data_IF_970222571115
#
_entry.id   IF_970222571115
#
_cell.length_a   1.000
_cell.length_b   1.000
_cell.length_c   1.000
_cell.angle_alpha   90.00
_cell.angle_beta   90.00
_cell.angle_gamma   90.00
#
_symmetry.space_group_name_H-M   'P 1'
#
loop_
_entity.id
_entity.type
_entity.pdbx_description
1 polymer ?
#
# COMPACT_ATOMS: atom_id res chain seq x y z
N UNK A 1 7.06 -26.64 -10.10
CA UNK A 1 7.67 -25.35 -10.01
C UNK A 1 7.41 -24.45 -8.64
N UNK A 2 8.75 -24.61 -7.70
CA UNK A 2 8.60 -24.38 -6.25
C UNK A 2 7.84 -22.49 -6.65
N UNK A 3 7.93 -22.00 -7.51
CA UNK A 3 7.24 -20.49 -7.37
C UNK A 3 6.41 -20.07 -7.98
N UNK A 4 5.39 -18.78 -7.24
CA UNK A 4 3.97 -18.37 -7.37
C UNK A 4 4.20 -16.98 -8.32
N UNK A 5 3.06 -16.78 -9.26
CA UNK A 5 3.54 -15.65 -9.53
C UNK A 5 2.11 -14.37 -9.14
N UNK A 6 2.24 -13.51 -9.09
CA UNK A 6 0.99 -12.32 -8.68
C UNK A 6 0.90 -11.47 -9.67
N UNK A 7 0.26 -10.70 -9.46
CA UNK A 7 -0.24 -9.51 -10.10
C UNK A 7 -1.11 -8.15 -9.42
N UNK A 8 -0.05 -7.41 -9.10
CA UNK A 8 -0.62 -6.44 -8.06
C UNK A 8 -0.36 -5.08 -8.59
N UNK A 9 -1.72 -4.28 -8.27
CA UNK A 9 -1.57 -3.37 -9.41
C UNK A 9 -0.70 -2.94 -10.67
N UNK A 10 -1.53 -3.68 -10.83
CA UNK A 10 -0.01 -4.08 -12.60
C UNK A 10 0.76 -4.84 -12.97
N UNK A 11 1.48 -4.77 -11.62
CA UNK A 11 3.07 -5.05 -11.67
C UNK A 11 2.90 -6.44 -10.74
N UNK A 12 4.22 -7.52 -11.31
CA UNK A 12 4.39 -8.90 -11.10
C UNK A 12 5.59 -8.82 -10.18
N UNK A 13 5.05 -9.54 -9.44
CA UNK A 13 5.61 -10.52 -8.36
C UNK A 13 5.47 -11.64 -7.94
N UNK A 14 7.05 -12.29 -7.69
CA UNK A 14 7.06 -13.53 -7.78
C UNK A 14 7.22 -14.13 -6.23
N UNK A 15 7.26 -15.42 -5.72
CA UNK A 15 7.71 -15.85 -4.32
C UNK A 15 8.08 -17.45 -5.42
N UNK A 16 9.42 -17.68 -4.83
CA UNK A 16 10.04 -19.03 -4.71
C UNK A 16 10.43 -19.14 -3.45
N UNK A 17 10.08 -20.68 -2.85
CA UNK A 17 10.02 -21.22 -1.86
C UNK A 17 10.37 -22.61 -1.61
N UNK A 18 11.65 -23.33 -1.20
CA UNK A 18 12.54 -24.23 -0.98
C UNK A 18 11.30 -25.28 -1.02
N UNK A 19 10.29 -25.56 -0.46
CA UNK A 19 9.05 -26.51 0.01
C UNK A 19 8.21 -26.09 -0.54
N UNK A 20 8.19 -25.76 -1.72
CA UNK A 20 6.72 -25.50 -3.21
C UNK A 20 5.85 -24.46 -2.14
N UNK A 21 5.08 -24.11 -3.38
CA UNK A 21 4.56 -23.29 -3.20
C UNK A 21 3.38 -23.36 -2.18
N UNK A 22 2.48 -24.19 -2.01
CA UNK A 22 1.39 -24.78 -0.67
C UNK A 22 2.15 -23.94 0.89
N UNK A 23 3.50 -24.15 0.92
CA UNK A 23 3.22 -23.18 2.33
C UNK A 23 3.45 -21.78 1.97
N UNK A 24 3.96 -20.72 0.67
CA UNK A 24 3.49 -20.15 0.24
C UNK A 24 1.83 -19.50 0.58
N UNK A 25 0.98 -19.99 0.00
CA UNK A 25 -0.30 -20.10 -0.33
C UNK A 25 -1.03 -20.09 1.16
N UNK A 26 -0.68 -20.69 2.08
CA UNK A 26 -1.20 -20.74 3.48
C UNK A 26 -0.72 -19.59 3.99
N UNK A 27 0.39 -19.45 4.07
CA UNK A 27 1.08 -18.07 4.83
C UNK A 27 0.86 -17.02 4.58
N UNK A 28 0.22 -16.90 2.93
CA UNK A 28 -0.07 -15.23 2.74
C UNK A 28 -1.79 -15.63 1.78
N UNK A 29 -2.08 -16.04 2.15
CA UNK A 29 -3.68 -16.41 1.64
C UNK A 29 -4.50 -15.18 1.28
N UNK A 30 -4.48 -14.14 1.62
CA UNK A 30 -4.64 -12.82 1.44
C UNK A 30 -4.26 -12.60 0.12
N UNK A 31 -3.64 -13.09 -0.07
CA UNK A 31 -3.00 -13.02 -1.76
C UNK A 31 -3.30 -13.59 -2.95
N UNK A 32 -4.26 -14.60 -2.49
CA UNK A 32 -4.95 -15.51 -3.57
C UNK A 32 -5.73 -14.76 -4.84
N UNK A 33 -6.51 -13.83 -4.43
CA UNK A 33 -7.52 -13.11 -5.82
C UNK A 33 -6.40 -12.58 -6.86
N UNK A 34 -4.76 -12.11 -6.55
CA UNK A 34 -3.98 -11.81 -7.16
C UNK A 34 -3.17 -13.16 -7.81
N UNK A 35 -2.96 -14.04 -7.96
CA UNK A 35 -2.58 -15.24 -8.98
C UNK A 35 -2.96 -15.28 -10.12
N UNK A 36 -1.71 -15.21 -10.54
CA UNK A 36 -1.73 -15.28 -12.24
C UNK A 36 -0.30 -16.48 -12.48
N UNK A 37 -1.06 -17.08 -13.71
CA UNK A 37 0.16 -17.96 -14.24
C UNK A 37 1.85 -17.66 -14.58
N UNK A 38 1.78 -16.23 -15.45
CA UNK A 38 2.90 -15.79 -15.92
C UNK A 38 2.82 -14.24 -16.21
N UNK A 39 3.77 -13.57 -16.23
CA UNK A 39 3.64 -12.46 -16.66
C UNK A 39 3.26 -11.80 -18.40
N UNK A 40 2.35 -10.80 -18.51
CA UNK A 40 1.87 -10.82 -19.44
C UNK A 40 2.99 -10.35 -20.60
N UNK A 41 2.49 -10.87 -22.10
CA UNK A 41 3.63 -10.62 -23.18
C UNK A 41 4.19 -9.07 -22.88
N UNK A 42 5.75 -9.22 -22.99
CA UNK A 42 6.23 -7.96 -23.07
C UNK A 42 6.30 -7.40 -21.33
N UNK A 43 5.51 -7.85 -20.48
CA UNK A 43 5.86 -6.96 -19.11
C UNK A 43 7.02 -8.11 -18.43
N UNK A 44 7.71 -7.62 -17.60
CA UNK A 44 8.37 -8.24 -16.85
C UNK A 44 8.12 -8.66 -15.46
N UNK A 45 9.12 -9.22 -14.54
CA UNK A 45 8.67 -8.93 -13.12
C UNK A 45 9.66 -8.04 -12.58
N UNK A 46 8.43 -7.53 -11.32
CA UNK A 46 9.05 -6.13 -11.19
C UNK A 46 9.70 -7.02 -9.84
N UNK A 47 9.33 -7.65 -8.93
CA UNK A 47 9.56 -8.23 -7.92
C UNK A 47 9.92 -9.57 -7.89
N UNK A 48 10.81 -10.38 -7.30
CA UNK A 48 11.39 -12.01 -7.19
C UNK A 48 11.93 -12.08 -5.83
N UNK A 49 10.68 -12.56 -5.27
CA UNK A 49 11.01 -13.34 -3.54
C UNK A 49 11.62 -14.50 -3.65
N UNK A 50 12.85 -14.77 -3.02
CA UNK A 50 13.63 -16.07 -2.96
C UNK A 50 13.44 -16.25 -1.17
N UNK A 51 12.91 -17.63 -0.71
CA UNK A 51 12.89 -17.93 0.39
C UNK A 51 14.22 -18.81 0.71
N UNK A 52 15.12 -18.43 1.49
CA UNK A 52 16.53 -18.52 1.75
C UNK A 52 16.67 -18.93 3.17
N UNK A 53 17.56 -19.94 3.99
CA UNK A 53 18.06 -20.62 5.41
C UNK A 53 19.07 -19.54 5.90
N UNK A 54 19.52 -18.64 5.24
CA UNK A 54 20.62 -17.66 5.00
C UNK A 54 20.80 -16.42 4.58
N UNK A 55 20.89 -15.46 4.85
CA UNK A 55 21.56 -14.05 3.96
C UNK A 55 23.23 -13.82 3.14
N UNK A 56 23.69 -15.20 4.25
CA UNK A 56 24.96 -14.87 3.57
C UNK A 56 25.80 -14.68 5.13
N UNK A 57 26.34 -13.62 3.54
CA UNK A 57 27.67 -12.51 4.00
C UNK A 57 26.85 -10.76 3.92
N UNK A 58 25.93 -10.92 3.46
CA UNK A 58 24.61 -9.87 3.84
C UNK A 58 25.17 -9.04 5.42
N UNK A 59 25.42 -7.60 4.92
CA UNK A 59 25.55 -6.95 6.60
C UNK A 59 25.16 -6.01 6.81
N UNK A 60 24.63 -5.24 7.72
CA UNK A 60 24.18 -4.31 8.81
C UNK A 60 24.99 -3.46 8.64
N UNK A 61 24.91 -2.70 7.39
CA UNK A 61 26.25 -1.22 7.59
C UNK A 61 25.98 0.14 8.22
N UNK A 62 25.10 0.73 7.18
CA UNK A 62 24.50 1.95 8.42
C UNK A 62 23.36 1.96 7.67
N UNK A 63 22.60 2.30 9.24
CA UNK A 63 20.84 2.24 9.51
C UNK A 63 20.49 3.86 8.63
N UNK A 64 19.87 3.44 7.90
CA UNK A 64 18.64 4.27 6.94
C UNK A 64 17.11 4.98 7.60
N UNK A 65 16.79 3.94 7.72
CA UNK A 65 15.34 4.08 8.57
C UNK A 65 15.41 3.18 9.78
N UNK A 66 14.79 3.40 11.23
CA UNK A 66 13.78 2.84 11.74
C UNK A 66 12.74 3.05 12.20
N UNK A 67 12.20 2.23 12.38
CA UNK A 67 10.31 2.51 12.35
C UNK A 67 10.13 1.53 13.99
N UNK A 68 9.67 2.04 15.02
CA UNK A 68 9.15 1.26 16.31
C UNK A 68 8.02 2.14 17.04
N UNK A 69 7.74 1.01 17.60
CA UNK A 69 6.47 0.67 18.35
C UNK A 69 6.23 0.13 19.47
N UNK A 70 5.42 -0.17 20.35
CA UNK A 70 5.22 -1.32 21.73
C UNK A 70 5.54 -2.43 21.09
N UNK A 71 4.86 -3.01 20.28
CA UNK A 71 4.97 -4.50 19.76
C UNK A 71 5.53 -4.92 18.45
N UNK A 72 6.08 -3.69 17.70
CA UNK A 72 6.61 -3.68 16.23
C UNK A 72 7.69 -2.78 16.20
N UNK A 73 8.92 -3.35 15.87
CA UNK A 73 10.65 -2.51 15.14
C UNK A 73 10.51 -3.00 14.12
N UNK A 74 10.80 -2.16 12.44
CA UNK A 74 11.35 -2.23 11.45
C UNK A 74 12.88 -1.42 11.09
N UNK A 75 13.65 -2.34 10.78
CA UNK A 75 14.83 -1.25 10.21
C UNK A 75 15.16 -1.49 9.14
N UNK A 76 15.92 -0.68 8.48
CA UNK A 76 16.34 -0.46 6.89
C UNK A 76 17.53 -0.31 7.28
N UNK A 77 19.12 -1.04 6.70
CA UNK A 77 20.55 -0.67 7.00
C UNK A 77 20.69 -0.88 4.81
N UNK A 78 21.89 -0.14 4.80
CA UNK A 78 23.23 -0.30 3.23
C UNK A 78 23.61 -1.45 3.77
N UNK A 79 23.53 -2.59 2.77
CA UNK A 79 24.63 -3.26 2.89
C UNK A 79 25.61 -3.73 1.04
N UNK A 80 26.37 -3.72 1.26
CA UNK A 80 27.51 -4.32 0.32
C UNK A 80 26.81 -3.64 -1.46
N UNK A 81 25.88 -4.68 -1.95
CA UNK A 81 25.58 -4.91 -2.96
C UNK A 81 23.68 -4.66 -2.93
N UNK A 82 23.26 -3.87 -2.01
CA UNK A 82 22.03 -3.78 -1.37
C UNK A 82 21.66 -3.25 -0.37
N UNK A 83 20.60 -3.92 0.34
CA UNK A 83 19.67 -3.22 1.46
C UNK A 83 20.22 -4.52 2.60
N UNK A 84 19.56 -4.42 3.75
CA UNK A 84 19.58 -5.16 4.72
C UNK A 84 18.15 -4.84 5.76
N UNK A 85 16.80 -5.45 5.36
CA UNK A 85 15.87 -5.15 6.21
C UNK A 85 15.59 -6.28 7.26
N UNK A 86 15.24 -5.63 8.60
CA UNK A 86 14.86 -6.62 9.43
C UNK A 86 13.73 -6.13 10.48
N UNK A 87 12.33 -6.82 10.46
CA UNK A 87 11.43 -6.65 11.11
C UNK A 87 11.05 -7.42 12.41
N UNK A 88 10.73 -6.97 12.91
CA UNK A 88 10.44 -7.87 14.26
C UNK A 88 9.03 -7.24 14.96
N UNK A 89 8.17 -9.00 15.67
CA UNK A 89 6.34 -8.25 16.22
C UNK A 89 6.55 -9.49 16.91
N UNK A 90 6.36 -8.90 18.30
CA UNK A 90 6.38 -9.95 19.51
C UNK A 90 7.35 -10.59 19.27
N UNK A 91 7.50 -12.19 19.13
CA UNK A 91 8.27 -13.17 19.08
C UNK A 91 8.58 -13.92 17.60
N UNK A 92 8.33 -13.09 16.46
CA UNK A 92 8.53 -13.41 14.98
C UNK A 92 9.77 -12.21 14.41
N UNK A 93 10.74 -13.03 14.13
CA UNK A 93 11.85 -12.06 13.27
C UNK A 93 11.82 -12.14 11.89
N UNK A 94 11.85 -11.53 11.03
CA UNK A 94 11.96 -11.42 9.61
C UNK A 94 13.17 -10.78 9.34
N UNK A 95 14.53 -11.58 8.39
CA UNK A 95 15.34 -10.30 8.02
C UNK A 95 15.26 -10.92 6.47
N UNK A 96 15.87 -10.03 5.85
CA UNK A 96 15.79 -9.61 4.62
C UNK A 96 16.81 -8.67 3.63
N UNK A 97 17.69 -9.40 2.56
CA UNK A 97 18.42 -8.70 1.43
C UNK A 97 17.77 -8.34 0.45
N UNK A 98 17.89 -7.13 -0.17
CA UNK A 98 16.98 -6.61 -1.23
C UNK A 98 18.47 -6.11 -2.14
N UNK A 99 18.56 -6.36 -3.11
CA UNK A 99 19.34 -5.65 -4.19
C UNK A 99 18.78 -4.04 -4.29
N UNK A 100 19.92 -2.99 -4.94
CA UNK A 100 20.15 -1.72 -5.28
C UNK A 100 18.28 -1.18 -5.36
N UNK A 101 18.58 -1.69 -6.61
CA UNK A 101 17.19 -1.76 -7.37
C UNK A 101 15.58 -2.35 -7.16
N UNK A 102 15.73 -2.34 -5.77
CA UNK A 102 14.97 -3.05 -4.79
C UNK A 102 13.65 -4.48 -5.79
N UNK A 103 14.39 -4.86 -6.69
CA UNK A 103 13.96 -5.84 -7.65
C UNK A 103 14.05 -7.42 -6.87
N UNK A 104 15.34 -7.90 -5.96
CA UNK A 104 14.95 -8.68 -6.28
C UNK A 104 15.57 -9.18 -4.11
N UNK A 105 14.44 -9.93 -3.78
CA UNK A 105 14.37 -9.78 -1.79
C UNK A 105 14.98 -11.59 -1.95
N UNK A 106 15.70 -11.72 -0.61
CA UNK A 106 15.96 -12.80 -0.49
C UNK A 106 15.43 -12.81 1.24
N UNK A 107 15.05 -13.41 1.65
CA UNK A 107 14.10 -13.22 2.86
C UNK A 107 14.84 -14.58 3.59
N UNK A 108 14.43 -14.54 5.16
CA UNK A 108 15.06 -15.36 6.12
C UNK A 108 13.80 -15.43 6.78
N UNK A 109 12.91 -16.50 7.05
CA UNK A 109 11.62 -16.10 8.18
C UNK A 109 11.33 -17.60 8.58
N UNK A 110 10.67 -18.26 9.52
CA UNK A 110 9.79 -19.28 9.71
C UNK A 110 8.24 -19.24 8.73
N UNK A 111 8.35 -20.04 7.52
CA UNK A 111 7.14 -20.16 7.10
C UNK A 111 6.08 -21.22 7.33
N UNK A 112 6.69 -21.95 8.45
CA UNK A 112 5.80 -22.73 9.21
C UNK A 112 4.65 -22.56 10.12
N UNK A 113 5.46 -21.57 10.65
CA UNK A 113 4.63 -21.04 12.01
C UNK A 113 3.56 -19.52 11.66
N UNK A 114 2.52 -19.79 12.01
CA UNK A 114 1.61 -18.78 11.41
C UNK A 114 1.77 -17.42 11.66
N UNK A 115 2.47 -17.03 13.35
CA UNK A 115 2.77 -15.94 13.65
C UNK A 115 3.80 -15.23 12.46
N UNK A 116 4.87 -15.72 11.65
CA UNK A 116 5.00 -14.67 11.03
C UNK A 116 4.78 -14.17 10.13
N UNK A 117 3.16 -14.65 9.47
CA UNK A 117 2.27 -13.95 8.62
C UNK A 117 2.68 -12.52 7.90
N UNK A 118 1.99 -11.84 9.39
CA UNK A 118 2.06 -10.74 8.93
C UNK A 118 3.58 -10.22 8.95
N UNK A 119 4.53 -10.56 9.41
CA UNK A 119 5.63 -10.02 9.74
C UNK A 119 6.65 -9.52 8.21
N UNK A 120 5.93 -11.36 7.55
CA UNK A 120 6.93 -11.37 6.24
C UNK A 120 5.67 -10.23 5.38
N UNK A 121 4.77 -10.43 5.58
CA UNK A 121 4.02 -9.87 4.21
C UNK A 121 4.34 -8.14 4.69
N UNK A 122 4.48 -7.72 5.64
CA UNK A 122 4.95 -6.77 5.92
C UNK A 122 5.95 -6.35 4.90
N UNK A 123 7.37 -7.28 5.01
CA UNK A 123 8.45 -6.60 4.03
C UNK A 123 8.38 -7.23 3.08
N UNK A 124 6.97 -8.16 2.38
CA UNK A 124 7.18 -7.93 1.50
C UNK A 124 6.55 -7.18 1.06
N UNK A 125 5.07 -6.24 1.26
CA UNK A 125 4.67 -5.32 1.54
C UNK A 125 5.70 -3.73 1.00
N UNK A 126 6.95 -3.49 1.84
CA UNK A 126 7.81 -2.66 2.11
C UNK A 126 8.45 -2.63 0.68
N UNK A 127 9.01 -4.03 0.33
CA UNK A 127 9.81 -4.25 -1.18
C UNK A 127 9.30 -3.81 -2.01
N UNK A 128 8.16 -4.18 -2.20
CA UNK A 128 7.13 -4.04 -3.31
C UNK A 128 7.07 -2.68 -3.47
N UNK A 129 6.46 -1.87 -2.95
CA UNK A 129 6.12 -0.67 -2.73
C UNK A 129 7.83 0.03 -3.18
N UNK A 130 8.50 -0.22 -2.90
CA UNK A 130 9.84 0.67 -3.14
C UNK A 130 10.28 0.24 -4.33
N UNK A 131 10.30 -0.95 -5.21
CA UNK A 131 10.39 -1.55 -6.14
C UNK A 131 9.59 -0.55 -7.26
N UNK A 132 7.80 -0.52 -6.51
CA UNK A 132 6.93 0.39 -7.68
C UNK A 132 7.46 1.92 -7.84
N UNK A 133 7.66 2.13 -6.72
CA UNK A 133 8.36 3.60 -6.51
C UNK A 133 8.40 4.60 -7.67
N UNK A 134 9.63 4.03 -8.50
CA UNK A 134 10.06 4.51 -9.71
C UNK A 134 9.08 4.60 -10.90
N UNK A 135 8.04 4.12 -10.80
CA UNK A 135 6.95 3.68 -11.84
C UNK A 135 5.84 4.47 -11.59
N UNK A 136 6.10 5.47 -10.10
CA UNK A 136 5.14 6.28 -10.10
C UNK A 136 3.63 5.71 -9.04
N UNK A 137 4.13 4.90 -8.61
CA UNK A 137 3.12 4.25 -7.64
C UNK A 137 3.22 5.10 -6.32
N UNK A 138 1.93 5.35 -5.87
CA UNK A 138 2.12 5.75 -4.14
C UNK A 138 1.44 5.29 -3.38
N UNK A 139 1.50 4.39 -2.71
CA UNK A 139 1.23 3.50 -0.85
C UNK A 139 0.79 4.63 -0.15
N UNK A 140 -0.38 4.75 -0.12
CA UNK A 140 -0.88 5.38 0.67
C UNK A 140 -1.98 4.85 2.16
N UNK A 141 -1.78 5.61 2.90
CA UNK A 141 -2.48 4.99 3.97
C UNK A 141 -4.20 5.46 3.97
N UNK A 142 -5.30 4.90 3.48
CA UNK A 142 -6.11 5.11 3.29
C UNK A 142 -7.40 4.14 3.16
N UNK A 143 -8.06 4.26 3.35
CA UNK A 143 -9.36 3.60 3.11
C UNK A 143 -10.20 4.40 2.15
N UNK A 144 -10.78 3.29 0.85
CA UNK A 144 -11.11 3.43 -0.14
C UNK A 144 -12.05 2.87 -0.97
N UNK A 145 -13.55 4.23 -1.24
CA UNK A 145 -14.58 3.73 -1.42
C UNK A 145 -15.17 3.70 -3.18
N UNK A 146 -15.44 2.79 -3.87
CA UNK A 146 -15.79 2.35 -5.52
C UNK A 146 -17.03 2.80 -5.45
N UNK A 147 -17.55 3.71 -6.75
CA UNK A 147 -19.33 3.58 -7.06
C UNK A 147 -18.84 3.81 -8.72
N UNK A 148 -19.25 2.55 -9.27
CA UNK A 148 -19.41 2.51 -11.10
C UNK A 148 -18.15 2.93 -11.35
N UNK A 149 -17.01 2.55 -11.04
CA UNK A 149 -15.25 2.38 -11.43
C UNK A 149 -14.48 3.81 -10.83
N UNK A 150 -15.60 4.82 -10.22
CA UNK A 150 -14.85 5.81 -9.68
C UNK A 150 -14.96 5.90 -8.00
N UNK A 151 -13.64 6.42 -7.25
CA UNK A 151 -12.83 6.37 -6.48
C UNK A 151 -12.80 7.42 -5.43
N UNK A 152 -13.03 7.26 -4.44
CA UNK A 152 -12.76 8.27 -3.37
C UNK A 152 -11.94 7.65 -2.30
N UNK A 153 -10.80 8.53 -1.98
CA UNK A 153 -9.64 8.01 -1.14
C UNK A 153 -10.08 8.90 0.02
N UNK A 154 -10.17 8.25 1.49
CA UNK A 154 -10.28 8.64 2.72
C UNK A 154 -9.08 8.41 3.48
N UNK A 155 -8.54 9.81 3.68
CA UNK A 155 -7.21 9.73 4.33
C UNK A 155 -7.37 10.27 6.02
N UNK A 156 -6.51 10.39 6.44
CA UNK A 156 -6.29 10.78 8.09
C UNK A 156 -5.47 9.97 8.95
N UNK A 157 -5.43 11.20 10.33
CA UNK A 157 -3.98 10.10 11.54
C UNK A 157 -5.07 8.52 11.73
N UNK A 158 -4.04 8.03 12.44
CA UNK A 158 -4.78 6.39 12.43
C UNK A 158 -5.97 6.99 13.66
N UNK A 159 -7.16 6.28 13.82
CA UNK A 159 -8.05 6.68 14.62
C UNK A 159 -9.29 7.64 14.49
N UNK A 160 -8.95 8.55 12.97
CA UNK A 160 -9.41 9.71 12.65
C UNK A 160 -10.98 9.14 12.47
N UNK A 161 -11.20 7.84 11.80
CA UNK A 161 -12.55 6.97 11.43
C UNK A 161 -12.58 6.96 10.31
N UNK A 162 -11.38 6.56 9.22
CA UNK A 162 -11.53 6.48 7.70
C UNK A 162 -11.84 5.07 7.51
N UNK A 163 -12.13 4.00 8.24
CA UNK A 163 -13.02 2.51 7.81
C UNK A 163 -14.82 2.99 8.46
N UNK A 164 -14.48 3.80 9.65
CA UNK A 164 -16.50 3.88 10.12
C UNK A 164 -16.59 5.05 8.86
N UNK A 165 -16.15 5.86 7.90
CA UNK A 165 -16.60 6.32 7.18
C UNK A 165 -16.96 5.45 5.69
N UNK A 166 -15.88 5.11 5.42
CA UNK A 166 -16.31 3.79 4.19
C UNK A 166 -17.57 2.97 4.35
N UNK A 167 -17.51 2.45 5.93
CA UNK A 167 -18.71 1.41 6.51
C UNK A 167 -19.72 2.82 6.50
N UNK A 168 -20.22 3.81 7.02
CA UNK A 168 -21.32 4.56 6.72
C UNK A 168 -21.75 4.69 4.87
N UNK A 169 -20.88 4.86 4.31
CA UNK A 169 -21.15 4.78 2.39
C UNK A 169 -21.48 3.48 2.09
N UNK A 170 -21.13 2.05 2.31
CA UNK A 170 -21.49 1.00 1.95
C UNK A 170 -22.89 0.87 2.86
N UNK A 171 -23.58 1.49 3.93
CA UNK A 171 -24.73 1.55 4.31
C UNK A 171 -25.50 2.09 3.87
N UNK A 172 -25.04 4.00 3.33
CA UNK A 172 -26.59 4.76 2.94
C UNK A 172 -26.18 5.07 1.16
N UNK A 173 -24.84 4.33 0.59
CA UNK A 173 -24.85 4.47 -1.19
C UNK A 173 -24.88 3.16 -1.35
N UNK A 174 -26.37 3.36 -2.15
CA UNK A 174 -26.03 2.02 -2.77
C UNK A 174 -25.18 1.53 -4.20
N UNK A 175 -24.58 0.34 -4.69
CA UNK A 175 -23.86 -0.09 -5.43
C UNK A 175 -22.19 0.08 -4.96
N UNK A 176 -22.08 0.85 -3.79
CA UNK A 176 -21.29 1.31 -3.40
C UNK A 176 -20.68 0.30 -3.16
N UNK A 177 -18.76 0.12 -3.64
CA UNK A 177 -17.98 -1.28 -2.46
C UNK A 177 -16.50 -0.58 -2.15
N UNK A 178 -16.16 -1.10 -1.36
CA UNK A 178 -15.06 -1.03 -0.50
C UNK A 178 -13.88 -1.80 -1.51
N UNK A 179 -13.13 -1.38 -2.12
CA UNK A 179 -11.71 -1.06 -2.96
C UNK A 179 -10.34 -1.88 -2.15
N UNK A 180 -10.25 -1.03 -0.89
CA UNK A 180 -9.09 -1.53 0.12
C UNK A 180 -9.08 -0.33 1.37
N UNK A 181 -9.06 -0.86 2.31
CA UNK A 181 -9.47 -0.54 3.78
C UNK A 181 -7.69 -0.78 4.57
N UNK A 182 -6.71 -0.02 3.69
CA UNK A 182 -5.39 0.44 4.86
C UNK A 182 -4.38 1.39 3.68
N UNK A 183 -3.75 0.16 2.78
CA UNK A 183 -2.47 0.53 2.10
C UNK A 183 -2.81 0.23 0.71
N UNK A 184 -3.92 0.80 -0.09
CA UNK A 184 -3.94 0.63 -1.52
C UNK A 184 -2.76 1.87 -2.79
N UNK A 185 -2.54 1.39 -3.59
CA UNK A 185 -1.84 2.27 -4.38
C UNK A 185 -2.11 3.22 -5.44
N UNK A 186 -1.84 3.87 -5.72
CA UNK A 186 -2.11 5.29 -6.38
C UNK A 186 -1.38 5.64 -7.30
N UNK A 187 -1.90 5.98 -8.35
CA UNK A 187 -0.98 6.19 -9.69
C UNK A 187 -1.99 7.00 -10.32
N UNK A 188 -0.68 8.07 -11.07
CA UNK A 188 -1.06 8.66 -12.54
C UNK A 188 -0.80 8.10 -13.37
N UNK A 189 -1.78 7.06 -14.35
CA UNK A 189 -1.58 6.35 -15.73
C UNK A 189 -1.22 7.08 -16.76
N UNK A 190 -0.67 6.15 -18.00
CA UNK A 190 0.03 7.05 -19.30
C UNK A 190 -1.13 7.90 -19.94
N UNK A 191 -2.50 7.89 -19.29
CA UNK A 191 -3.49 8.42 -20.01
C UNK A 191 -4.19 9.21 -19.37
N UNK A 192 -3.48 9.94 -18.22
CA UNK A 192 -3.75 11.51 -17.75
C UNK A 192 -4.11 10.82 -16.47
N UNK A 193 -5.30 9.76 -16.53
CA UNK A 193 -5.73 9.52 -15.18
C UNK A 193 -5.16 8.84 -14.02
N UNK A 194 -5.84 9.42 -12.73
CA UNK A 194 -5.19 8.71 -11.50
C UNK A 194 -5.97 7.80 -11.09
N UNK A 195 -5.19 6.44 -10.81
CA UNK A 195 -6.30 5.39 -10.94
C UNK A 195 -5.44 4.95 -8.94
N UNK A 196 -6.57 4.41 -8.31
CA UNK A 196 -6.35 3.54 -7.38
C UNK A 196 -6.75 1.96 -7.51
N UNK A 197 -5.49 1.09 -7.22
CA UNK A 197 -5.56 -0.11 -6.85
C UNK A 197 -6.11 -0.98 -5.54
N UNK A 198 -6.74 -2.32 -5.53
CA UNK A 198 -6.85 -3.05 -4.66
C UNK A 198 -5.85 -3.87 -4.59
N UNK A 199 -5.28 -4.06 -3.35
CA UNK A 199 -4.08 -4.96 -2.61
C UNK A 199 -4.19 -5.88 -1.52
N UNK A 200 -3.31 -7.26 -1.70
CA UNK A 200 -3.29 -7.75 -0.89
C UNK A 200 -3.41 -6.72 1.14
N UNK A 201 -2.75 -5.91 0.87
CA UNK A 201 -2.62 -4.81 2.44
C UNK A 201 -4.17 -4.25 2.30
N UNK A 202 -4.60 -4.89 3.35
CA UNK A 202 -6.32 -4.23 4.00
C UNK A 202 -5.77 -4.45 5.42
N UNK A 203 -6.79 -3.38 5.80
CA UNK A 203 -6.54 -2.92 7.53
C UNK A 203 -7.78 -4.36 8.22
N UNK A 204 -8.64 -3.69 9.12
CA UNK A 204 -9.31 -3.85 9.82
C UNK A 204 -10.56 -4.93 9.31
N UNK A 205 -10.84 -4.12 8.06
CA UNK A 205 -11.53 -5.25 6.91
C UNK A 205 -10.39 -5.96 5.71
N UNK A 206 -11.35 -7.16 5.75
CA UNK A 206 -11.10 -8.09 4.89
C UNK A 206 -11.28 -7.79 3.15
N UNK A 207 -10.19 -6.92 2.45
CA UNK A 207 -10.58 -6.68 1.16
C UNK A 207 -9.43 -6.85 0.32
N UNK A 208 -9.56 -7.80 -0.45
CA UNK A 208 -8.32 -8.73 -1.13
C UNK A 208 -9.10 -8.31 -2.57
N UNK A 209 -9.24 -7.03 -3.47
CA UNK A 209 -9.83 -7.57 -4.92
C UNK A 209 -8.40 -6.59 -5.77
N UNK A 210 -8.77 -7.55 -6.45
CA UNK A 210 -7.60 -7.49 -7.86
C UNK A 210 -8.36 -6.25 -8.71
N UNK A 211 -8.46 -5.11 -8.43
CA UNK A 211 -10.05 -4.12 -9.20
C UNK A 211 -8.97 -2.64 -9.10
N UNK A 212 -9.40 -2.02 -10.01
CA UNK A 212 -8.91 -0.18 -9.90
C UNK A 212 -10.16 0.23 -10.26
N UNK A 213 -9.52 1.75 -9.88
CA UNK A 213 -10.86 2.69 -9.91
C UNK A 213 -9.95 3.98 -10.27
N UNK A 214 -11.06 4.75 -11.04
CA UNK A 214 -10.63 6.23 -11.23
C UNK A 214 -10.59 6.82 -9.95
N UNK A 215 -9.64 7.83 -9.58
CA UNK A 215 -9.96 9.07 -8.20
C UNK A 215 -10.23 9.91 -8.35
N UNK A 216 -11.60 10.15 -8.41
CA UNK A 216 -12.11 11.39 -7.92
C UNK A 216 -11.86 12.61 -7.41
N UNK A 217 -11.70 12.27 -6.34
CA UNK A 217 -11.37 13.24 -4.89
C UNK A 217 -10.39 12.48 -3.59
N UNK A 218 -9.41 12.82 -3.00
CA UNK A 218 -9.17 12.30 -1.45
C UNK A 218 -10.01 13.52 -0.78
N UNK A 219 -10.24 12.54 0.47
CA UNK A 219 -10.58 13.44 1.60
C UNK A 219 -9.83 13.10 2.66
N UNK A 220 -9.53 14.18 3.03
CA UNK A 220 -8.34 14.15 4.41
C UNK A 220 -9.64 14.25 5.80
N UNK A 221 -9.71 13.12 6.86
CA UNK A 221 -11.06 13.67 7.55
C UNK A 221 -10.27 14.25 8.63
N UNK A 222 -11.33 15.11 9.73
CA UNK A 222 -11.19 15.05 10.40
C UNK A 222 -11.97 15.87 11.59
N UNK A 223 -12.47 14.83 12.92
CA UNK A 223 -12.88 14.65 13.88
C UNK A 223 -13.52 16.50 13.94
N UNK A 224 -15.24 16.23 14.30
CA UNK A 224 -15.80 17.44 14.86
C UNK A 224 -16.96 17.37 14.88
N UNK A 225 -17.48 17.93 15.96
CA UNK A 225 -18.77 18.02 15.90
C UNK A 225 -20.08 18.34 14.86
N UNK A 226 -19.94 18.61 13.50
CA UNK A 226 -20.60 19.28 12.54
C UNK A 226 -19.98 18.46 11.18
N UNK A 227 -20.06 18.46 10.37
CA UNK A 227 -19.94 17.96 8.87
C UNK A 227 -19.93 19.15 7.67
N UNK A 228 -18.93 19.55 7.65
CA UNK A 228 -18.42 20.39 6.50
C UNK A 228 -16.86 20.42 5.65
N UNK A 229 -17.62 19.81 4.16
CA UNK A 229 -16.64 19.60 3.24
C UNK A 229 -15.95 20.66 2.46
N UNK A 230 -15.02 21.09 2.53
CA UNK A 230 -14.01 22.19 1.51
C UNK A 230 -12.65 21.48 0.92
N UNK A 231 -12.59 21.61 0.22
CA UNK A 231 -11.69 22.09 -0.54
C UNK A 231 -10.03 22.43 -0.01
N UNK A 232 -9.04 21.70 0.17
CA UNK A 232 -7.80 22.28 0.70
C UNK A 232 -6.97 22.85 -0.09
N UNK A 233 -6.15 23.84 0.43
CA UNK A 233 -5.13 24.60 -0.59
C UNK A 233 -4.64 23.91 -1.18
N UNK A 234 -3.40 24.48 -2.43
CA UNK A 234 -2.55 23.58 -2.75
C UNK A 234 -1.42 22.86 -1.75
N UNK A 235 -0.78 24.12 -1.39
CA UNK A 235 0.29 23.32 0.23
C UNK A 235 -0.84 22.46 1.05
N UNK A 236 -1.74 22.68 1.41
CA UNK A 236 -2.57 21.94 2.32
C UNK A 236 -2.70 20.12 1.61
N UNK A 237 -2.90 20.08 0.52
CA UNK A 237 -3.19 19.11 -0.34
C UNK A 237 -1.65 18.40 -0.04
N UNK A 238 -0.54 19.05 -0.83
CA UNK A 238 0.39 18.52 -0.76
C UNK A 238 0.55 17.80 0.41
N UNK A 239 0.55 18.52 1.52
CA UNK A 239 1.36 18.05 3.01
C UNK A 239 0.22 16.43 3.51
N UNK A 240 -1.06 16.96 2.89
CA UNK A 240 -2.26 16.09 4.01
C UNK A 240 -1.83 14.63 2.95
N UNK A 241 -0.98 14.77 1.47
CA UNK A 241 -1.32 13.05 0.31
C UNK A 241 0.27 13.23 1.16
N UNK A 242 1.26 13.89 1.26
CA UNK A 242 3.00 13.36 1.31
C UNK A 242 2.95 12.68 2.80
N UNK A 243 2.35 13.54 3.76
CA UNK A 243 2.16 12.51 5.04
C UNK A 243 1.55 11.14 4.92
N UNK A 244 0.42 11.13 4.12
CA UNK A 244 -0.44 9.76 4.29
C UNK A 244 0.60 8.54 3.24
N UNK A 245 1.80 9.00 2.73
CA UNK A 245 2.28 8.39 1.51
C UNK A 245 3.51 7.36 2.77
N UNK A 246 3.24 5.99 2.43
CA UNK A 246 4.33 5.50 3.56
C UNK A 246 5.78 4.70 2.98
N UNK A 247 6.25 5.12 3.10
CA UNK A 247 7.26 4.65 1.86
C UNK A 247 8.94 5.47 3.24
N UNK A 248 9.84 4.40 2.67
CA UNK A 248 11.19 5.19 3.03
C UNK A 248 11.69 6.38 2.97
N UNK A 249 11.44 7.50 3.51
CA UNK A 249 11.87 8.89 3.21
C UNK A 249 13.57 9.77 3.99
N UNK A 250 14.10 8.63 4.72
CA UNK A 250 15.08 9.22 5.05
C UNK A 250 16.04 8.93 3.97
N UNK A 251 15.95 8.33 2.29
CA UNK A 251 16.53 8.35 1.20
C UNK A 251 16.61 9.63 0.68
N UNK A 252 17.03 10.81 0.22
CA UNK A 252 16.74 11.19 -0.35
C UNK A 252 16.20 10.84 -2.25
N UNK A 253 16.66 9.92 -2.55
CA UNK A 253 16.22 9.50 -3.73
C UNK A 253 14.85 9.10 -3.82
N UNK A 254 14.14 8.23 -2.55
CA UNK A 254 12.79 7.94 -2.59
C UNK A 254 11.88 9.02 -2.16
N UNK A 255 12.82 9.73 -1.36
CA UNK A 255 11.64 11.20 -0.67
C UNK A 255 11.67 11.87 -2.03
N UNK A 256 12.47 11.95 -2.83
CA UNK A 256 12.57 13.39 -4.21
C UNK A 256 10.99 12.35 -4.96
N UNK A 257 11.14 11.20 -5.31
CA UNK A 257 10.49 9.72 -6.47
C UNK A 257 9.15 10.30 -5.75
N UNK A 258 8.34 10.05 -4.12
CA UNK A 258 7.42 10.64 -3.46
C UNK A 258 6.85 11.59 -3.89
N UNK A 259 7.90 12.89 -3.80
CA UNK A 259 7.16 13.88 -3.99
C UNK A 259 6.62 14.27 -5.26
N UNK A 260 7.56 14.27 -5.89
CA UNK A 260 7.10 14.06 -7.64
C UNK A 260 5.51 12.92 -8.34
N UNK A 261 5.58 12.13 -7.54
CA UNK A 261 4.33 11.01 -7.89
C UNK A 261 3.39 11.63 -7.19
N UNK A 262 3.48 12.09 -5.72
CA UNK A 262 2.31 13.49 -5.20
C UNK A 262 2.17 14.39 -6.35
N UNK A 263 3.04 15.30 -6.20
CA UNK A 263 2.81 16.09 -7.06
C UNK A 263 1.89 16.24 -8.79
N UNK A 264 2.55 14.82 -9.13
CA UNK A 264 1.83 14.38 -10.49
C UNK A 264 0.37 14.32 -9.92
N UNK A 265 -0.20 13.59 -9.21
CA UNK A 265 -1.36 13.07 -8.47
C UNK A 265 -2.24 14.54 -8.57
N UNK A 266 -1.70 15.53 -7.58
CA UNK A 266 -2.29 16.65 -7.25
C UNK A 266 -2.71 17.69 -8.67
N UNK A 267 -1.83 17.11 -10.06
CA UNK A 267 -2.02 18.24 -10.91
C UNK A 267 -2.92 17.73 -11.67
N UNK A 268 -3.92 16.67 -11.02
CA UNK A 268 -5.17 16.09 -11.75
C UNK A 268 -6.23 15.55 -10.84
N UNK A 269 -5.87 15.40 -9.50
CA UNK A 269 -7.45 14.89 -8.53
C UNK A 269 -7.19 16.10 -7.11
N UNK A 270 -8.24 16.66 -6.29
CA UNK A 270 -8.09 17.65 -5.45
C UNK A 270 -8.20 17.02 -4.06
N UNK A 271 -7.55 17.45 -3.19
CA UNK A 271 -7.76 17.03 -2.12
C UNK A 271 -8.86 17.99 -1.07
N UNK A 272 -9.85 17.56 -0.47
CA UNK A 272 -10.59 18.14 0.41
C UNK A 272 -10.30 17.92 1.87
N UNK A 273 -10.75 18.48 2.44
CA UNK A 273 -11.15 18.38 4.00
C UNK A 273 -12.90 18.13 4.36
N UNK A 274 -12.66 17.11 5.25
CA UNK A 274 -13.83 16.83 5.96
C UNK A 274 -13.75 17.15 7.24
N UNK A 275 -14.49 17.82 8.12
CA UNK A 275 -14.88 17.65 9.48
C UNK A 275 -15.86 17.15 9.27
N UNK A 276 -15.76 15.96 10.02
CA UNK A 276 -16.82 15.06 10.12
C UNK A 276 -17.20 14.62 11.37
N UNK A 277 -18.90 14.36 11.67
CA UNK A 277 -19.20 13.52 12.73
C UNK A 277 -19.63 12.67 11.75
N UNK A 278 -19.86 11.38 12.41
CA UNK A 278 -19.69 10.15 11.36
C UNK A 278 -21.41 9.59 11.12
N UNK A 279 -21.94 9.97 10.52
CA UNK A 279 -23.29 10.40 10.00
C UNK A 279 -23.66 10.20 9.01
N UNK A 280 -25.05 10.38 8.25
CA UNK A 280 -25.30 10.08 6.72
C UNK A 280 -24.78 11.66 6.06
N UNK A 281 -25.28 12.36 6.64
CA UNK A 281 -24.96 13.88 6.26
C UNK A 281 -23.41 14.02 5.49
N UNK A 282 -22.32 13.41 6.33
CA UNK A 282 -21.06 13.35 6.14
C UNK A 282 -21.05 12.75 4.43
N UNK A 283 -21.33 11.30 4.51
CA UNK A 283 -21.63 10.62 3.56
C UNK A 283 -22.20 10.98 2.16
N UNK A 284 -23.12 12.03 2.22
CA UNK A 284 -24.09 12.53 1.37
C UNK A 284 -23.31 14.14 0.77
N UNK A 285 -22.36 14.71 1.43
CA UNK A 285 -21.08 15.14 1.04
C UNK A 285 -20.21 14.64 0.42
N UNK A 286 -19.57 14.06 0.84
CA UNK A 286 -18.48 13.01 -0.10
C UNK A 286 -19.02 12.34 -1.28
N UNK A 287 -20.08 12.12 -1.32
CA UNK A 287 -21.08 11.73 -2.21
C UNK A 287 -20.96 12.45 -3.55
N UNK A 288 -21.05 13.93 -3.11
CA UNK A 288 -21.16 14.74 -4.13
C UNK A 288 -20.10 15.14 -5.31
N UNK A 289 -18.48 14.55 -4.67
CA UNK A 289 -17.72 14.55 -5.14
C UNK A 289 -17.69 13.64 -6.33
N UNK A 290 -18.60 12.48 -6.31
CA UNK A 290 -18.85 11.39 -7.94
C UNK A 290 -19.57 12.15 -8.37
N UNK A 291 -19.38 12.70 -9.68
CA UNK A 291 -20.05 12.97 -10.54
C UNK A 291 -20.60 11.37 -11.29
N UNK A 292 -21.85 10.88 -11.64
CA UNK A 292 -22.42 10.21 -12.30
C UNK A 292 -22.80 10.92 -13.82
N UNK A 293 -22.17 10.94 -14.62
CA UNK A 293 -22.20 11.24 -16.21
C UNK A 293 -23.10 9.84 -15.97
#
# INVERSE_FOLDING_TARGET
>A
MNQITYKIAEQYMSIAHPQGVDCVQQMLSKYAPFIVKAPAQGQEMRLSVEVVDTLGESKREQELESVKSCVHEAKVYTSGDGYYLSIESGNAFVEGHVSKDWRNLKIVADWTNPRYANVIDRMIMIVFSMAILPLGYLKVHASVIELKGKALIFMGVSGTGKSTHSRLWLQHIPESTLLNDDEPFVRLDESGKVLVYGCPWSGSTECYRPISAEVKAFVHLYQAPYNELKPLSPREALMSLFSSSGFLLNENWSRNQVFDSVSAVLSKVKVYRLDNRPEEEAVKLTRSLIDLE
#
